data_IF_545019781800
#
_entry.id   IF_545019781800
#
_cell.length_a   1.000
_cell.length_b   1.000
_cell.length_c   1.000
_cell.angle_alpha   90.00
_cell.angle_beta   90.00
_cell.angle_gamma   90.00
#
_symmetry.space_group_name_H-M   'P 1'
#
loop_
_entity.id
_entity.type
_entity.pdbx_description
1 polymer ?
#
# COMPACT_ATOMS: atom_id res chain seq x y z
N UNK A 1 -4.87 -9.07 -11.58
CA UNK A 1 -5.53 -9.85 -10.92
C UNK A 1 -6.88 -10.02 -11.27
N UNK A 2 -7.67 -11.06 -11.40
CA UNK A 2 -8.78 -11.06 -11.41
C UNK A 2 -9.94 -9.76 -11.10
N UNK A 3 -10.96 -9.61 -11.74
CA UNK A 3 -12.19 -8.52 -11.51
C UNK A 3 -12.75 -9.49 -10.10
N UNK A 4 -13.04 -8.38 -9.26
CA UNK A 4 -13.99 -9.02 -7.86
C UNK A 4 -15.35 -8.66 -8.48
N UNK A 5 -16.26 -9.60 -7.56
CA UNK A 5 -17.58 -9.24 -8.01
C UNK A 5 -18.31 -8.06 -7.70
N UNK A 6 -19.35 -7.18 -8.61
CA UNK A 6 -19.96 -6.61 -7.93
C UNK A 6 -20.37 -6.08 -6.79
N UNK A 7 -21.09 -6.86 -5.93
CA UNK A 7 -21.17 -6.89 -4.22
C UNK A 7 -20.06 -6.72 -4.33
N UNK A 8 -18.91 -7.40 -4.23
CA UNK A 8 -17.33 -6.98 -3.43
C UNK A 8 -16.65 -6.11 -3.18
N UNK A 9 -16.92 -5.08 -4.38
CA UNK A 9 -16.82 -3.93 -4.65
C UNK A 9 -17.49 -3.13 -4.16
N UNK A 10 -18.35 -3.35 -3.81
CA UNK A 10 -19.56 -2.34 -3.34
C UNK A 10 -19.57 -2.29 -1.85
N UNK A 11 -18.92 -3.37 -1.79
CA UNK A 11 -19.14 -3.75 0.27
C UNK A 11 -17.33 -3.08 0.81
N UNK A 12 -16.67 -3.12 -0.34
CA UNK A 12 -15.34 -2.69 -0.17
C UNK A 12 -15.34 -1.38 0.28
N UNK A 13 -16.17 -0.60 -1.06
CA UNK A 13 -16.43 1.03 -0.85
C UNK A 13 -17.27 1.27 0.10
N UNK A 14 -18.19 0.89 0.50
CA UNK A 14 -19.04 1.30 1.86
C UNK A 14 -18.42 0.95 3.21
N UNK A 15 -17.24 -0.68 3.20
CA UNK A 15 -17.17 -0.31 4.39
C UNK A 15 -15.48 0.90 4.69
N UNK A 16 -14.86 1.20 3.52
CA UNK A 16 -13.83 2.25 3.84
C UNK A 16 -14.70 3.52 3.87
N UNK A 17 -15.93 3.96 3.10
CA UNK A 17 -16.64 5.13 3.19
C UNK A 17 -17.43 5.50 4.99
N UNK A 18 -17.70 4.33 5.18
CA UNK A 18 -18.32 4.34 6.84
C UNK A 18 -17.36 4.36 7.68
N UNK A 19 -15.81 4.41 7.38
CA UNK A 19 -14.82 4.66 8.45
C UNK A 19 -13.66 3.02 8.44
N UNK A 20 -14.06 2.77 7.80
CA UNK A 20 -12.92 1.25 7.63
C UNK A 20 -11.56 1.66 7.34
N UNK A 21 -10.26 1.13 7.24
CA UNK A 21 -9.70 1.34 6.92
C UNK A 21 -8.69 0.13 5.99
N UNK A 22 -7.60 0.80 5.01
CA UNK A 22 -7.36 -0.05 4.04
C UNK A 22 -6.01 0.11 4.21
N UNK A 23 -4.86 -1.01 3.53
CA UNK A 23 -3.53 -1.17 3.18
C UNK A 23 -3.07 -1.61 2.30
N UNK A 24 -2.72 -0.49 0.92
CA UNK A 24 -1.99 -1.09 0.02
C UNK A 24 -0.67 -1.18 0.26
N UNK A 25 0.24 -2.06 -0.45
CA UNK A 25 1.59 -2.45 -0.34
C UNK A 25 1.85 -2.53 -2.25
N UNK A 26 2.86 -1.92 -2.62
CA UNK A 26 3.46 -2.15 -4.10
C UNK A 26 2.76 -2.08 -4.60
N UNK A 27 2.51 -3.19 -5.54
CA UNK A 27 1.91 -3.42 -6.96
C UNK A 27 0.10 -3.37 -6.62
N UNK A 28 0.02 -3.40 -5.21
CA UNK A 28 -1.53 -3.96 -5.02
C UNK A 28 -2.44 -2.20 -5.61
N UNK A 29 -1.38 -1.20 -5.80
CA UNK A 29 -1.93 -0.04 -6.69
C UNK A 29 -1.96 -0.12 -7.99
N UNK A 30 -2.11 -1.44 -8.57
CA UNK A 30 -1.47 -1.15 -10.18
C UNK A 30 -2.98 -1.89 -10.19
N UNK A 31 -3.82 -2.64 -9.46
CA UNK A 31 -5.06 -3.46 -9.82
C UNK A 31 -6.36 -2.19 -10.29
N UNK A 32 -7.29 -3.20 -10.68
CA UNK A 32 -8.36 -2.14 -10.74
C UNK A 32 -8.65 -1.18 -11.64
N UNK A 33 -7.95 -1.10 -12.87
CA UNK A 33 -7.86 0.16 -13.19
C UNK A 33 -9.22 0.63 -13.95
N UNK A 34 -9.71 0.12 -14.13
CA UNK A 34 -11.41 0.40 -15.04
C UNK A 34 -12.28 0.23 -13.23
N UNK A 35 -11.87 0.27 -12.27
CA UNK A 35 -12.69 0.64 -11.07
C UNK A 35 -12.35 1.95 -10.52
N UNK A 36 -13.54 3.14 -10.35
CA UNK A 36 -13.23 4.26 -10.13
C UNK A 36 -13.19 4.86 -9.02
N UNK A 37 -13.76 3.77 -8.19
CA UNK A 37 -13.62 4.30 -6.74
C UNK A 37 -12.96 3.65 -5.99
N UNK A 38 -12.19 2.61 -6.75
CA UNK A 38 -10.94 2.69 -6.11
C UNK A 38 -9.66 3.50 -6.54
N UNK A 39 -10.12 3.58 -7.93
CA UNK A 39 -8.83 4.87 -8.35
C UNK A 39 -8.91 6.29 -7.31
N UNK A 40 -9.98 6.60 -6.73
CA UNK A 40 -10.26 7.51 -5.76
C UNK A 40 -9.57 6.70 -4.45
N UNK A 41 -9.80 5.99 -3.99
CA UNK A 41 -9.71 5.11 -2.78
C UNK A 41 -8.43 4.96 -2.14
N UNK A 42 -7.14 5.21 -3.73
CA UNK A 42 -6.04 4.44 -3.60
C UNK A 42 -5.29 6.25 -4.14
N UNK A 43 -5.72 7.09 -4.97
CA UNK A 43 -5.30 8.27 -5.08
C UNK A 43 -4.67 8.25 -6.09
N UNK A 44 -3.39 7.75 -6.18
CA UNK A 44 -2.45 7.54 -6.97
C UNK A 44 -2.04 6.12 -7.50
N UNK A 45 -2.16 5.24 -8.49
CA UNK A 45 -2.06 4.46 -9.18
C UNK A 45 -0.53 3.71 -10.00
N UNK A 46 -0.52 3.18 -10.47
CA UNK A 46 -0.09 2.29 -12.31
C UNK A 46 -0.78 2.66 -13.03
N UNK A 47 -0.38 3.88 -13.38
CA UNK A 47 -1.66 3.99 -15.00
C UNK A 47 -0.93 4.32 -16.11
N UNK A 48 -1.66 4.37 -17.24
CA UNK A 48 -0.78 5.14 -18.20
C UNK A 48 -0.88 6.49 -18.30
N UNK A 49 -0.71 7.33 -19.40
CA UNK A 49 -0.47 8.47 -19.12
C UNK A 49 -2.15 9.10 -19.71
N UNK A 50 -2.06 10.60 -19.54
CA UNK A 50 -3.26 11.13 -19.44
C UNK A 50 -4.13 10.60 -18.17
N UNK A 51 -4.33 9.48 -17.02
CA UNK A 51 -4.96 8.87 -16.29
C UNK A 51 -4.95 9.70 -14.87
N UNK A 52 -5.62 10.72 -14.72
CA UNK A 52 -5.52 11.69 -14.02
C UNK A 52 -4.20 12.46 -13.45
N UNK A 53 -3.77 12.70 -12.24
CA UNK A 53 -2.86 13.80 -12.46
C UNK A 53 -1.89 12.99 -11.56
N UNK A 54 -0.19 14.00 -11.82
CA UNK A 54 0.87 13.06 -11.88
C UNK A 54 1.65 13.87 -10.42
N UNK A 55 1.23 13.33 -9.14
CA UNK A 55 2.09 14.17 -8.13
C UNK A 55 3.28 14.06 -7.61
N UNK A 56 4.23 14.97 -7.11
CA UNK A 56 5.63 14.80 -6.57
C UNK A 56 5.92 15.51 -5.57
N UNK A 57 7.11 15.44 -4.68
CA UNK A 57 7.45 16.72 -4.14
C UNK A 57 8.12 17.52 -3.97
N UNK A 58 7.80 18.60 -4.23
CA UNK A 58 8.74 20.19 -3.98
C UNK A 58 9.31 20.26 -3.03
N UNK A 59 10.88 20.01 -2.78
CA UNK A 59 11.96 20.09 -1.58
C UNK A 59 11.94 21.38 -1.27
N UNK A 60 12.05 22.26 -1.94
CA UNK A 60 12.14 23.92 -1.59
C UNK A 60 11.62 24.13 -1.49
N UNK A 61 10.29 24.31 -1.39
CA UNK A 61 8.72 24.79 -1.18
C UNK A 61 7.81 23.85 -0.10
N UNK A 62 8.47 22.65 0.21
CA UNK A 62 8.08 21.63 0.90
C UNK A 62 6.60 21.11 0.33
N UNK A 63 5.94 20.96 -0.38
CA UNK A 63 4.48 20.63 -1.23
C UNK A 63 4.57 19.88 -1.97
N UNK A 64 3.76 18.95 -2.19
CA UNK A 64 3.50 18.29 -3.27
C UNK A 64 2.65 19.23 -4.75
N UNK A 65 3.39 19.17 -5.71
CA UNK A 65 3.35 19.50 -6.98
C UNK A 65 2.36 18.75 -7.67
N UNK A 66 1.35 19.21 -8.90
CA UNK A 66 1.23 18.26 -9.92
C UNK A 66 2.43 18.74 -11.22
N UNK A 67 2.74 17.47 -11.88
CA UNK A 67 3.81 17.67 -12.98
C UNK A 67 2.83 17.18 -13.93
N UNK A 68 3.90 16.45 -14.92
CA UNK A 68 3.80 16.08 -16.80
C UNK A 68 2.80 15.15 -16.62
N UNK A 69 1.60 15.22 -17.82
CA UNK A 69 0.52 15.33 -18.39
C UNK A 69 0.80 13.97 -19.14
N UNK A 70 1.64 13.71 -19.97
CA UNK A 70 2.30 12.56 -21.03
C UNK A 70 2.96 11.37 -20.34
N UNK A 71 3.24 11.48 -18.82
CA UNK A 71 4.33 10.58 -18.21
C UNK A 71 3.59 9.44 -18.18
N UNK A 72 3.87 8.12 -18.29
CA UNK A 72 3.53 7.05 -17.65
C UNK A 72 4.18 6.54 -16.50
N UNK A 73 3.67 5.86 -15.41
CA UNK A 73 4.12 4.97 -14.47
C UNK A 73 4.94 4.30 -14.55
N UNK A 74 6.23 4.32 -14.10
CA UNK A 74 6.88 3.05 -13.89
C UNK A 74 7.97 3.00 -12.80
N UNK A 75 9.00 2.56 -12.81
CA UNK A 75 10.82 2.22 -11.67
C UNK A 75 11.33 1.95 -12.66
N UNK A 76 13.10 3.04 -11.82
CA UNK A 76 14.06 2.47 -12.36
C UNK A 76 14.84 0.91 -11.77
N UNK A 77 16.01 0.82 -12.18
CA UNK A 77 16.93 -0.04 -11.33
C UNK A 77 16.48 -0.26 -10.02
N UNK A 78 16.57 -1.73 -9.21
CA UNK A 78 16.00 -1.93 -7.66
C UNK A 78 17.38 -1.38 -7.16
N UNK A 79 16.76 -0.70 -6.22
CA UNK A 79 18.66 -0.26 -5.59
C UNK A 79 17.68 -0.10 -3.98
N UNK A 80 19.15 0.62 -3.19
CA UNK A 80 18.35 1.20 -1.51
C UNK A 80 18.38 2.52 -2.35
N UNK A 81 17.47 3.14 -1.40
CA UNK A 81 17.46 4.16 -1.34
C UNK A 81 16.61 5.10 -0.43
N UNK A 82 17.05 6.63 -0.29
CA UNK A 82 16.82 7.06 1.32
C UNK A 82 15.27 7.47 1.20
N UNK A 83 14.64 7.28 1.96
CA UNK A 83 13.31 8.24 2.01
C UNK A 83 13.10 9.07 3.15
N UNK A 84 12.65 10.27 2.64
CA UNK A 84 12.64 11.48 3.59
C UNK A 84 10.70 11.93 3.96
N UNK A 85 10.60 11.84 5.51
CA UNK A 85 9.65 12.40 5.53
C UNK A 85 8.85 13.48 5.61
N UNK A 86 7.73 13.51 5.45
CA UNK A 86 7.30 14.81 4.54
C UNK A 86 5.84 15.32 5.65
N UNK A 87 5.81 14.34 6.58
CA UNK A 87 4.53 14.85 7.52
C UNK A 87 4.39 14.00 9.05
N UNK A 88 5.91 14.75 9.55
CA UNK A 88 6.25 14.46 10.74
C UNK A 88 5.05 14.24 12.10
N UNK A 89 4.21 15.39 11.95
CA UNK A 89 3.37 15.32 12.69
C UNK A 89 2.24 13.91 12.34
N UNK A 90 2.12 13.47 11.78
CA UNK A 90 1.03 12.41 11.64
C UNK A 90 1.13 10.48 11.93
N UNK A 91 0.92 10.33 12.77
CA UNK A 91 0.86 9.42 13.87
C UNK A 91 1.56 8.32 13.12
N UNK A 92 1.53 7.81 12.13
CA UNK A 92 2.35 6.81 11.62
C UNK A 92 3.87 7.40 11.43
N UNK A 93 4.29 8.14 11.31
CA UNK A 93 5.56 9.72 10.73
C UNK A 93 5.92 9.64 12.33
N UNK A 94 4.90 9.92 13.29
CA UNK A 94 5.64 10.59 14.47
C UNK A 94 7.05 9.44 15.29
N UNK A 95 7.71 10.28 15.72
CA UNK A 95 9.24 9.79 15.76
C UNK A 95 9.93 9.11 15.04
N UNK A 96 9.76 9.13 13.86
CA UNK A 96 10.58 8.43 12.21
C UNK A 96 11.72 9.57 12.22
N UNK A 97 12.83 8.77 12.62
CA UNK A 97 13.76 9.91 11.71
C UNK A 97 13.17 10.62 10.39
N UNK A 98 13.61 11.70 10.20
CA UNK A 98 13.46 12.62 9.35
C UNK A 98 13.77 12.18 7.83
N UNK A 99 14.80 11.57 7.48
CA UNK A 99 15.56 10.30 6.56
C UNK A 99 16.14 9.82 6.94
N UNK A 100 15.77 8.23 6.41
CA UNK A 100 15.94 6.99 6.23
C UNK A 100 16.43 6.06 5.81
N UNK A 101 17.27 5.40 5.84
CA UNK A 101 17.78 4.08 4.13
C UNK A 101 16.94 2.69 4.14
N UNK A 102 16.21 2.91 2.59
CA UNK A 102 15.18 2.23 2.30
C UNK A 102 16.46 0.28 1.99
N UNK A 103 15.79 -0.38 2.16
CA UNK A 103 16.30 -1.50 1.48
C UNK A 103 16.46 -2.12 -0.29
N UNK A 104 17.39 -2.69 -0.54
CA UNK A 104 17.08 -2.67 -2.23
C UNK A 104 15.48 -3.04 -2.32
N UNK A 105 15.03 -1.80 -3.37
CA UNK A 105 13.71 -2.29 -4.04
C UNK A 105 13.39 -1.62 -5.58
N UNK A 106 12.06 -1.36 -5.54
CA UNK A 106 11.52 -0.97 -6.70
C UNK A 106 11.19 0.96 -6.56
N UNK A 107 11.98 1.44 -6.94
CA UNK A 107 11.36 2.89 -6.70
C UNK A 107 10.13 3.30 -7.72
N UNK A 108 8.96 3.40 -6.83
CA UNK A 108 7.66 3.70 -7.92
C UNK A 108 8.04 5.56 -8.48
N UNK A 109 8.22 5.53 -9.82
CA UNK A 109 7.45 7.15 -10.24
C UNK A 109 6.29 7.15 -11.21
N UNK A 110 6.46 8.38 -11.09
CA UNK A 110 5.19 8.79 -12.16
C UNK A 110 3.46 8.46 -11.88
N UNK A 111 3.64 7.84 -10.51
CA UNK A 111 2.21 7.29 -10.46
C UNK A 111 1.00 8.59 -10.49
N UNK A 112 -0.33 8.08 -10.90
CA UNK A 112 -1.11 8.98 -11.13
C UNK A 112 -2.53 8.41 -10.89
N UNK A 113 -3.49 9.51 -10.92
CA UNK A 113 -4.75 9.06 -10.26
C UNK A 113 -5.31 10.64 -10.06
N UNK A 114 -6.87 9.93 -9.49
CA UNK A 114 -7.26 11.49 -9.08
C UNK A 114 -6.69 12.49 -7.77
N UNK A 115 -5.88 11.73 -7.25
CA UNK A 115 -5.46 12.20 -5.92
C UNK A 115 -6.17 13.41 -5.08
N UNK A 116 -7.36 12.86 -4.92
CA UNK A 116 -8.36 13.46 -4.09
C UNK A 116 -8.07 13.29 -2.46
N UNK A 117 -7.89 14.19 -1.41
CA UNK A 117 -7.59 14.19 -0.28
C UNK A 117 -6.31 13.09 0.48
N UNK A 118 -5.45 14.09 -0.67
CA UNK A 118 -4.18 13.04 -0.54
C UNK A 118 -3.07 13.40 0.90
N UNK A 119 -2.56 12.92 1.25
CA UNK A 119 -1.47 13.50 2.34
C UNK A 119 -0.28 12.77 1.65
N UNK A 120 0.61 13.28 1.34
CA UNK A 120 2.08 12.42 1.07
C UNK A 120 2.97 12.32 2.36
N UNK A 121 3.10 11.00 3.12
CA UNK A 121 3.72 11.21 4.47
C UNK A 121 5.04 11.03 4.35
N UNK A 122 5.77 10.60 3.15
CA UNK A 122 6.99 10.62 2.63
C UNK A 122 7.18 10.32 1.26
N UNK A 123 8.55 10.38 0.53
CA UNK A 123 9.06 10.70 -0.61
C UNK A 123 10.29 10.41 -0.53
N UNK A 124 10.46 9.51 -1.70
CA UNK A 124 12.31 9.32 -1.80
C UNK A 124 12.78 10.07 -3.10
N UNK A 125 14.05 10.25 -3.75
CA UNK A 125 14.86 10.71 -4.55
C UNK A 125 14.68 9.89 -5.96
N UNK A 126 14.04 9.95 -7.10
CA UNK A 126 13.92 8.95 -8.29
C UNK A 126 15.26 9.16 -9.00
N UNK A 127 16.31 8.94 -8.81
CA UNK A 127 17.28 8.87 -9.50
C UNK A 127 17.83 8.67 -10.82
N UNK A 128 18.21 10.04 -11.57
CA UNK A 128 18.27 9.94 -13.31
C UNK A 128 19.07 8.19 -13.46
N UNK A 129 20.10 8.02 -12.52
CA UNK A 129 21.23 6.92 -12.91
C UNK A 129 20.94 6.08 -12.60
N UNK A 130 19.69 5.72 -11.95
CA UNK A 130 18.56 4.38 -11.91
C UNK A 130 17.66 4.16 -12.63
N UNK A 131 17.65 5.15 -13.84
CA UNK A 131 16.68 5.29 -14.56
C UNK A 131 15.13 6.00 -14.19
N UNK A 132 15.55 6.23 -12.99
CA UNK A 132 14.39 7.71 -12.16
C UNK A 132 13.74 8.78 -13.06
N UNK A 133 12.83 9.91 -12.53
CA UNK A 133 13.18 10.83 -13.00
C UNK A 133 13.68 12.37 -12.92
N UNK A 134 14.29 11.93 -12.11
CA UNK A 134 15.31 12.94 -11.16
C UNK A 134 14.08 13.77 -10.01
N UNK A 135 13.13 13.38 -9.62
CA UNK A 135 12.26 14.19 -8.96
C UNK A 135 11.99 13.41 -7.45
N UNK A 136 11.38 13.88 -6.38
CA UNK A 136 11.03 13.35 -5.27
C UNK A 136 9.69 12.85 -5.67
N UNK A 137 9.59 11.30 -5.53
CA UNK A 137 8.41 10.88 -6.23
C UNK A 137 7.88 10.05 -4.20
N UNK A 138 6.01 10.47 -4.06
CA UNK A 138 5.81 10.01 -3.19
C UNK A 138 5.42 8.42 -2.72
N UNK A 139 6.43 7.84 -1.20
CA UNK A 139 6.10 6.77 -0.81
C UNK A 139 5.41 6.11 -0.44
N UNK A 140 4.62 6.72 0.90
CA UNK A 140 3.70 6.61 1.46
C UNK A 140 2.99 7.90 2.02
N UNK A 141 1.84 7.41 1.27
CA UNK A 141 0.52 8.35 1.84
C UNK A 141 -0.74 7.72 1.91
N UNK A 142 -1.44 8.83 2.88
CA UNK A 142 -2.79 8.70 3.03
C UNK A 142 -3.89 9.63 1.98
N UNK A 143 -4.40 8.38 2.09
CA UNK A 143 -6.25 9.29 1.13
C UNK A 143 -7.66 9.03 1.65
N UNK A 144 -7.97 10.13 2.37
CA UNK A 144 -9.44 10.16 3.24
C UNK A 144 -10.59 9.86 2.26
N UNK A 145 -11.10 8.71 2.59
CA UNK A 145 -12.25 8.13 1.77
C UNK A 145 -13.43 8.12 2.31
N UNK A 146 -14.62 9.28 2.04
CA UNK A 146 -15.67 9.02 3.38
C UNK A 146 -14.56 9.42 4.90
N UNK A 147 -15.33 8.47 5.52
CA UNK A 147 -14.69 8.29 7.63
C UNK A 147 -13.58 7.80 7.19
N UNK A 148 -13.42 6.92 5.89
CA UNK A 148 -12.08 6.08 6.11
C UNK A 148 -10.86 6.45 5.59
N UNK A 149 -9.92 5.42 5.72
CA UNK A 149 -8.61 5.74 6.37
C UNK A 149 -7.90 4.58 4.86
N UNK A 150 -7.12 5.45 3.89
CA UNK A 150 -6.76 4.10 2.99
C UNK A 150 -5.15 5.01 3.27
N UNK A 151 -4.23 3.94 3.03
CA UNK A 151 -2.68 4.19 3.36
C UNK A 151 -1.78 3.26 2.07
N UNK A 152 -1.10 4.07 1.53
CA UNK A 152 -0.76 3.21 0.54
C UNK A 152 0.75 3.40 0.71
N UNK A 153 1.83 2.63 0.33
CA UNK A 153 3.01 2.01 0.63
C UNK A 153 3.38 1.86 -0.58
N UNK A 154 4.32 2.54 -1.55
CA UNK A 154 5.00 1.68 -2.89
C UNK A 154 6.32 1.24 -2.88
N UNK A 155 6.77 1.06 -1.50
CA UNK A 155 7.64 -0.14 -1.03
C UNK A 155 7.21 -1.41 -0.86
N UNK A 156 7.96 -2.14 -0.72
CA UNK A 156 7.38 -3.68 -0.73
C UNK A 156 7.64 -4.79 -1.66
N UNK A 157 8.27 -4.13 -3.50
CA UNK A 157 8.44 -5.08 -4.36
C UNK A 157 8.74 -6.59 -3.85
N UNK A 158 8.26 -7.79 -3.91
CA UNK A 158 7.98 -8.91 -4.57
C UNK A 158 8.05 -9.48 -5.71
N UNK A 159 8.29 -10.35 -6.23
CA UNK A 159 7.89 -10.92 -7.58
C UNK A 159 8.24 -12.81 -7.22
N UNK A 160 8.00 -13.40 -8.21
CA UNK A 160 8.10 -15.11 -8.13
C UNK A 160 9.45 -15.53 -9.12
N UNK A 161 10.26 -15.80 -7.88
CA UNK A 161 11.48 -16.41 -8.48
C UNK A 161 12.79 -14.94 -7.67
N UNK A 162 12.01 -14.29 -6.91
CA UNK A 162 12.94 -13.39 -6.70
C UNK A 162 13.89 -13.99 -5.27
N UNK A 163 15.42 -13.73 -5.54
CA UNK A 163 16.06 -14.49 -4.20
C UNK A 163 16.39 -13.52 -3.28
N UNK A 164 16.53 -11.99 -3.83
CA UNK A 164 16.34 -10.84 -2.80
C UNK A 164 15.21 -10.20 -1.49
N UNK A 165 15.30 -10.21 -0.60
CA UNK A 165 14.27 -9.32 0.03
C UNK A 165 14.46 -8.51 0.86
N UNK A 166 15.56 -7.81 0.40
CA UNK A 166 15.67 -6.68 1.22
C UNK A 166 14.97 -5.46 1.62
N UNK A 167 14.05 -4.93 0.39
CA UNK A 167 13.01 -3.95 0.65
C UNK A 167 12.17 -4.41 1.93
N UNK A 168 11.53 -6.23 1.95
CA UNK A 168 10.86 -6.41 2.79
C UNK A 168 11.30 -6.79 3.78
N UNK A 169 12.47 -6.84 4.03
CA UNK A 169 13.29 -7.26 5.28
C UNK A 169 13.86 -5.81 6.03
N UNK A 170 13.80 -4.78 5.32
CA UNK A 170 14.01 -3.37 6.25
C UNK A 170 13.42 -2.94 6.93
N UNK A 171 13.91 -2.98 8.35
CA UNK A 171 13.37 -2.58 9.25
C UNK A 171 12.27 -1.33 9.18
N UNK A 172 12.82 -0.33 8.40
CA UNK A 172 12.01 0.87 8.41
C UNK A 172 10.61 0.65 7.25
N UNK A 173 10.75 -0.67 6.53
CA UNK A 173 9.91 -0.93 5.78
C UNK A 173 8.52 -1.75 6.83
N UNK A 174 9.14 -2.54 7.31
CA UNK A 174 8.49 -3.38 8.35
C UNK A 174 7.56 -2.30 9.77
N UNK A 175 8.34 -1.29 9.89
CA UNK A 175 7.90 -0.46 10.56
C UNK A 175 6.95 0.39 10.62
N UNK A 176 6.70 1.03 9.12
CA UNK A 176 6.26 1.84 9.20
C UNK A 176 4.77 0.53 8.35
N UNK A 177 4.80 -0.19 8.09
CA UNK A 177 3.61 -1.55 7.55
C UNK A 177 2.86 -1.39 8.56
N UNK A 178 3.44 -1.86 9.38
CA UNK A 178 2.73 -2.26 11.00
C UNK A 178 2.28 -1.17 11.69
N UNK A 179 3.15 0.05 11.43
CA UNK A 179 2.07 1.46 11.97
C UNK A 179 1.19 2.10 10.92
N UNK A 180 1.28 1.73 10.00
CA UNK A 180 0.34 2.12 9.18
C UNK A 180 -1.08 0.77 9.16
N UNK A 181 -1.27 -0.31 9.40
CA UNK A 181 -1.95 -1.13 9.57
C UNK A 181 -2.68 -0.69 10.88
N UNK A 182 -1.99 -0.33 12.11
CA UNK A 182 -2.38 -0.02 13.51
C UNK A 182 -3.05 1.22 13.03
N UNK A 183 -2.85 2.29 12.81
CA UNK A 183 -3.73 3.38 12.09
C UNK A 183 -4.60 2.88 11.22
N UNK A 184 -4.63 2.38 10.41
CA UNK A 184 -5.88 2.31 9.63
C UNK A 184 -7.07 1.33 10.35
N UNK A 185 -6.79 0.85 11.03
CA UNK A 185 -7.73 -0.04 12.25
C UNK A 185 -8.16 0.51 13.21
N UNK A 186 -7.15 1.99 13.67
CA UNK A 186 -7.97 2.18 15.04
C UNK A 186 -7.68 4.05 14.75
N UNK A 187 -6.92 4.38 13.99
CA UNK A 187 -7.10 5.70 13.66
C UNK A 187 -5.67 6.66 14.86
N UNK A 188 -5.16 5.56 15.42
CA UNK A 188 -3.97 6.00 16.03
C UNK A 188 -2.75 4.74 15.97
N UNK A 189 -1.72 5.28 16.57
CA UNK A 189 -0.18 4.17 16.64
C UNK A 189 0.24 4.21 18.04
N UNK A 190 0.73 2.97 18.26
CA UNK A 190 0.80 2.63 19.51
C UNK A 190 2.40 2.28 19.33
N UNK A 191 2.84 1.84 18.53
CA UNK A 191 3.40 0.70 17.99
C UNK A 191 5.18 2.12 18.10
N UNK A 192 6.09 1.84 18.98
CA UNK A 192 7.31 2.52 19.18
C UNK A 192 7.95 2.16 17.76
N UNK A 193 8.61 3.75 17.75
CA UNK A 193 10.25 3.50 15.99
C UNK A 193 10.99 2.25 16.90
N UNK A 194 11.66 1.31 16.66
CA UNK A 194 12.15 0.84 17.07
C UNK A 194 13.74 1.02 17.20
N UNK A 195 14.81 1.25 18.03
CA UNK A 195 16.12 1.10 18.11
C UNK A 195 16.86 0.73 17.34
N UNK A 196 16.38 -0.06 16.58
CA UNK A 196 17.09 -1.05 14.93
C UNK A 196 16.77 0.29 14.18
N UNK A 197 15.51 0.87 13.75
CA UNK A 197 15.21 1.28 12.97
C UNK A 197 16.33 2.32 11.94
N UNK A 198 16.47 2.16 10.46
CA UNK A 198 17.95 2.93 9.77
C UNK A 198 17.92 3.98 10.23
N UNK A 199 19.05 4.27 10.03
CA UNK A 199 19.88 5.43 9.83
C UNK A 199 19.69 6.48 8.46
N UNK A 200 19.97 7.74 7.95
CA UNK A 200 20.26 8.24 6.76
C UNK A 200 20.65 7.81 6.06
N UNK A 201 21.88 6.76 6.30
CA UNK A 201 22.83 6.14 5.47
C UNK A 201 22.69 4.59 5.24
N UNK A 202 22.29 4.09 6.17
CA UNK A 202 22.64 2.69 6.06
C UNK A 202 21.28 2.26 6.76
N UNK A 203 21.13 1.02 5.86
CA UNK A 203 20.06 0.21 5.44
C UNK A 203 19.97 -0.95 7.01
N UNK A 204 18.57 -0.87 8.24
CA UNK A 204 18.94 -1.92 8.98
C UNK A 204 17.89 -3.17 8.67
N UNK A 205 18.24 -4.37 8.78
CA UNK A 205 17.46 -5.34 8.41
C UNK A 205 16.77 -6.66 9.47
N UNK A 206 15.86 -6.82 9.70
CA UNK A 206 15.11 -7.63 10.31
C UNK A 206 15.74 -8.91 10.18
N UNK A 207 16.75 -10.01 10.83
CA UNK A 207 17.25 -10.74 10.75
C UNK A 207 16.32 -12.22 10.54
N UNK A 208 16.13 -13.09 9.49
CA UNK A 208 15.18 -13.85 9.66
C UNK A 208 14.59 -14.79 10.74
N UNK A 209 14.10 -14.24 11.77
CA UNK A 209 13.71 -15.07 12.69
C UNK A 209 12.61 -16.49 11.98
N UNK A 210 13.77 -17.54 11.91
CA UNK A 210 12.95 -18.72 11.83
C UNK A 210 11.46 -18.70 12.65
N UNK A 211 10.48 -18.44 11.95
CA UNK A 211 8.88 -18.22 12.70
C UNK A 211 8.74 -19.66 12.95
N UNK A 212 9.03 -20.47 14.07
CA UNK A 212 7.97 -21.63 13.80
C UNK A 212 6.87 -21.80 14.25
N UNK A 213 5.94 -21.76 12.80
CA UNK A 213 4.63 -21.74 13.15
C UNK A 213 3.87 -22.91 14.26
N UNK A 214 3.99 -22.71 15.28
CA UNK A 214 3.45 -23.61 15.97
C UNK A 214 1.83 -23.69 15.42
N UNK A 215 1.30 -24.79 14.97
CA UNK A 215 -0.20 -24.87 14.53
C UNK A 215 -0.46 -24.64 16.09
N UNK A 216 -0.91 -23.81 16.85
CA UNK A 216 -1.81 -23.45 17.73
C UNK A 216 -3.24 -23.85 16.82
N UNK A 217 -3.87 -25.05 17.48
CA UNK A 217 -5.33 -25.60 17.27
C UNK A 217 -6.13 -24.87 17.62
N UNK A 218 -6.50 -23.96 17.14
CA UNK A 218 -7.33 -22.62 17.31
C UNK A 218 -8.67 -23.94 17.69
N UNK A 219 -9.12 -23.95 19.30
CA UNK A 219 -10.62 -24.31 19.25
C UNK A 219 -11.95 -23.38 18.98
N UNK A 220 -11.23 -22.44 18.07
CA UNK A 220 -12.70 -21.57 17.54
C UNK A 220 -13.72 -23.07 16.83
N UNK A 221 -14.56 -22.77 17.36
CA UNK A 221 -15.62 -23.72 16.77
C UNK A 221 -15.85 -23.48 15.02
N UNK A 222 -15.72 -24.94 13.90
CA UNK A 222 -15.76 -24.26 12.54
C UNK A 222 -17.49 -24.04 12.68
N UNK A 223 -17.56 -22.93 12.22
CA UNK A 223 -19.10 -22.70 11.80
C UNK A 223 -19.05 -23.87 10.12
N UNK A 224 -19.32 -25.20 10.67
CA UNK A 224 -20.34 -26.12 9.54
C UNK A 224 -21.30 -25.44 9.11
N UNK A 225 -21.03 -24.29 7.67
CA UNK A 225 -22.35 -24.20 6.99
C UNK A 225 -22.90 -25.13 6.20
N UNK A 226 -24.10 -25.03 7.18
CA UNK A 226 -25.08 -26.45 6.96
C UNK A 226 -25.09 -26.58 5.53
N UNK A 227 -25.26 -28.11 5.00
CA UNK A 227 -25.60 -27.99 3.57
C UNK A 227 -26.74 -28.00 3.53
N UNK A 228 -27.51 -27.24 2.94
CA UNK A 228 -28.88 -27.16 2.46
C UNK A 228 -29.22 -28.55 2.04
N UNK A 229 -30.01 -29.34 2.48
CA UNK A 229 -30.68 -30.74 2.00
C UNK A 229 -31.68 -29.85 0.69
N UNK A 230 -31.47 -30.71 -0.86
CA UNK A 230 -32.01 -30.11 -1.48
C UNK A 230 -33.06 -30.67 -0.97
N UNK A 231 -34.66 -30.11 -1.04
CA UNK A 231 -35.95 -30.68 -0.96
C UNK A 231 -36.37 -31.32 -2.32
N UNK A 232 -36.77 -32.56 -1.88
CA UNK A 232 -36.90 -33.45 -3.42
C UNK A 232 -38.80 -32.81 -3.96
N UNK A 233 -38.50 -32.07 -5.22
CA UNK A 233 -39.53 -31.59 -5.42
C UNK A 233 -41.08 -33.05 -5.61
N UNK A 234 -41.81 -32.89 -4.78
CA UNK A 234 -43.01 -34.27 -4.74
C UNK A 234 -43.82 -34.18 -6.26
N UNK A 235 -43.80 -33.65 -7.64
CA UNK A 235 -44.60 -33.19 -8.55
C UNK A 235 -43.79 -33.66 -9.78
N UNK A 236 -43.42 -34.37 -9.94
CA UNK A 236 -42.75 -35.09 -11.18
C UNK A 236 -43.79 -36.45 -11.29
N UNK A 237 -45.01 -35.64 -12.23
CA UNK A 237 -45.91 -36.20 -13.15
C UNK A 237 -45.64 -37.07 -14.02
N UNK A 238 -45.40 -38.15 -14.51
CA UNK A 238 -45.33 -39.03 -15.37
C UNK A 238 -46.39 -38.96 -16.24
N UNK A 239 -46.10 -38.85 -17.79
CA UNK A 239 -47.23 -38.92 -18.77
C UNK A 239 -46.21 -39.58 -20.05
N UNK A 240 -47.11 -40.72 -20.20
CA UNK A 240 -46.92 -41.69 -21.37
C UNK A 240 -45.93 -41.79 -22.23
#
# INVERSE_FOLDING_TARGET
>A
GREWAQETKESAVEFVREGGGMVLVHAANNAFRNWDAYNEMIGLGWRAANFGDCIKWEVLRNRPFVTCFDCTSGHGSRHPFQVAVRAPDHPIMKDVPATWMHGKDELYHNMRGPAKNLTILSSAYSSKKQGGTGEHEPITYEVKYGKGRVIITTMGHFWNGQTDWDGLHCVGFQTILARSVEYAATGKVSLAVPPEFPGTDEVSFVEPHAVTWTKKTSNLPVQTTGKKKKEENPHAILTP
#
